data_IF_870955330403
#
_entry.id   IF_870955330403
#
_cell.length_a   1.000
_cell.length_b   1.000
_cell.length_c   1.000
_cell.angle_alpha   90.00
_cell.angle_beta   90.00
_cell.angle_gamma   90.00
#
_symmetry.space_group_name_H-M   'P 1'
#
loop_
_entity.id
_entity.type
_entity.pdbx_description
1 polymer ?
#
# COMPACT_ATOMS: atom_id res chain seq x y z
N UNK A 1 -8.46 24.39 -10.87
CA UNK A 1 -7.64 24.00 -12.11
C UNK A 1 -6.31 23.63 -11.81
N UNK A 2 -5.60 24.16 -11.16
CA UNK A 2 -4.10 24.01 -10.75
C UNK A 2 -3.49 22.67 -9.94
N UNK A 3 -4.54 22.38 -9.19
CA UNK A 3 -4.57 21.54 -7.99
C UNK A 3 -4.69 19.80 -8.94
N UNK A 4 -5.63 19.86 -9.99
CA UNK A 4 -5.86 18.59 -10.47
C UNK A 4 -4.42 18.43 -11.65
N UNK A 5 -4.20 19.23 -12.17
CA UNK A 5 -2.71 19.18 -12.99
C UNK A 5 -1.50 18.74 -12.35
N UNK A 6 -1.62 19.21 -10.65
CA UNK A 6 -0.80 18.38 -10.04
C UNK A 6 -0.71 17.18 -9.58
N UNK A 7 -1.95 16.65 -9.44
CA UNK A 7 -2.54 15.60 -9.37
C UNK A 7 -2.66 14.04 -10.32
N UNK A 8 -2.60 15.00 -11.36
CA UNK A 8 -2.36 14.07 -13.02
C UNK A 8 -1.32 13.80 -13.16
N UNK A 9 0.04 14.75 -12.54
CA UNK A 9 1.39 14.81 -12.67
C UNK A 9 1.97 13.55 -12.32
N UNK A 10 1.21 13.56 -10.38
CA UNK A 10 1.80 12.61 -9.81
C UNK A 10 1.40 11.25 -9.60
N UNK A 11 0.28 11.15 -10.30
CA UNK A 11 -0.47 9.88 -10.94
C UNK A 11 0.59 9.76 -11.91
N UNK A 12 0.71 10.45 -12.98
CA UNK A 12 1.76 9.93 -14.17
C UNK A 12 2.93 9.18 -13.16
N UNK A 13 4.19 9.48 -12.52
CA UNK A 13 5.07 8.89 -12.03
C UNK A 13 4.49 8.09 -11.50
N UNK A 14 3.81 7.79 -10.57
CA UNK A 14 3.54 6.31 -9.80
C UNK A 14 3.23 5.11 -10.83
N UNK A 15 2.32 5.75 -11.66
CA UNK A 15 2.07 4.63 -13.02
C UNK A 15 3.34 4.43 -13.80
N UNK A 16 4.03 5.16 -13.97
CA UNK A 16 5.84 4.66 -14.83
C UNK A 16 6.48 3.72 -13.70
N UNK A 17 6.87 4.36 -12.43
CA UNK A 17 7.58 3.92 -11.21
C UNK A 17 6.85 2.63 -11.03
N UNK A 18 5.21 2.23 -11.40
CA UNK A 18 4.87 0.98 -10.71
C UNK A 18 5.15 -0.03 -12.12
N UNK A 19 5.17 0.43 -13.38
CA UNK A 19 5.42 -0.35 -14.61
C UNK A 19 6.77 -1.13 -14.57
N UNK A 20 8.12 0.14 -14.03
CA UNK A 20 9.36 0.11 -14.31
C UNK A 20 9.90 -1.41 -13.19
N UNK A 21 8.50 -1.53 -11.40
CA UNK A 21 8.44 -2.15 -10.41
C UNK A 21 8.21 -3.11 -11.37
N UNK A 22 7.15 -3.49 -12.60
CA UNK A 22 6.74 -4.47 -12.69
C UNK A 22 7.91 -5.36 -13.69
N UNK A 23 8.13 -4.57 -14.72
CA UNK A 23 9.47 -4.76 -15.52
C UNK A 23 10.60 -5.24 -14.82
N UNK A 24 10.93 -4.94 -13.88
CA UNK A 24 11.80 -5.87 -12.65
C UNK A 24 11.62 -7.19 -12.32
N UNK A 25 10.51 -6.77 -12.18
CA UNK A 25 9.78 -8.09 -11.65
C UNK A 25 9.76 -9.19 -12.40
N UNK A 26 9.47 -9.15 -13.75
CA UNK A 26 9.69 -9.81 -14.71
C UNK A 26 11.18 -10.27 -15.38
N UNK A 27 11.84 -9.38 -14.99
CA UNK A 27 12.81 -9.62 -15.57
C UNK A 27 13.52 -11.02 -14.40
N UNK A 28 13.22 -10.78 -13.22
CA UNK A 28 14.03 -11.51 -12.20
C UNK A 28 12.72 -12.75 -12.47
N UNK A 29 12.05 -13.01 -12.72
CA UNK A 29 11.07 -13.96 -12.52
C UNK A 29 11.33 -15.63 -13.93
N UNK A 30 12.42 -14.35 -14.77
CA UNK A 30 12.86 -15.20 -16.16
C UNK A 30 13.70 -16.64 -15.65
N UNK A 31 14.73 -16.03 -14.49
CA UNK A 31 15.35 -17.59 -13.87
C UNK A 31 14.13 -17.93 -12.95
N UNK A 32 13.75 -19.52 -13.23
CA UNK A 32 12.84 -20.61 -12.36
C UNK A 32 13.41 -20.89 -10.73
N UNK A 33 14.65 -20.65 -11.10
CA UNK A 33 15.55 -21.51 -9.64
C UNK A 33 15.65 -19.79 -8.84
N UNK A 34 16.07 -18.89 -9.38
CA UNK A 34 15.43 -17.39 -8.47
C UNK A 34 14.45 -17.18 -7.63
N UNK A 35 13.00 -17.51 -9.06
CA UNK A 35 12.17 -17.36 -8.44
C UNK A 35 11.47 -18.10 -7.40
N UNK A 36 11.64 -19.44 -7.80
CA UNK A 36 11.34 -20.71 -6.16
C UNK A 36 12.21 -20.55 -5.11
N UNK A 37 13.15 -19.62 -5.18
CA UNK A 37 13.46 -19.20 -4.27
C UNK A 37 13.85 -17.84 -3.04
N UNK A 38 12.81 -17.15 -4.22
CA UNK A 38 12.63 -15.43 -3.81
C UNK A 38 10.69 -15.51 -4.02
N UNK A 39 9.91 -16.47 -4.14
CA UNK A 39 8.67 -15.74 -3.99
C UNK A 39 7.95 -15.00 -3.30
N UNK A 40 8.23 -14.95 -2.25
CA UNK A 40 8.04 -13.96 -1.33
C UNK A 40 8.03 -12.25 -1.64
N UNK A 41 9.45 -12.27 -1.87
CA UNK A 41 10.30 -10.98 -2.43
C UNK A 41 9.34 -10.71 -3.50
N UNK A 42 9.40 -11.48 -4.39
CA UNK A 42 8.66 -11.46 -5.95
C UNK A 42 7.66 -11.36 -6.08
N UNK A 43 6.78 -11.52 -5.01
CA UNK A 43 5.15 -11.36 -4.95
C UNK A 43 5.49 -9.78 -3.88
N UNK A 44 5.97 -9.48 -2.49
CA UNK A 44 6.33 -8.01 -2.22
C UNK A 44 6.60 -7.14 -3.65
N UNK A 45 6.97 -7.13 -4.45
CA UNK A 45 7.75 -6.11 -5.46
C UNK A 45 6.25 -6.07 -6.55
N UNK A 46 5.47 -7.31 -6.98
CA UNK A 46 4.34 -7.24 -7.36
C UNK A 46 2.91 -6.10 -6.75
N UNK A 47 3.32 -6.58 -5.24
CA UNK A 47 2.00 -5.82 -4.66
C UNK A 47 2.87 -4.01 -4.42
N UNK A 48 3.83 -4.00 -4.62
CA UNK A 48 4.43 -2.44 -4.83
C UNK A 48 3.98 -1.96 -5.67
N UNK A 49 3.92 -2.57 -6.99
CA UNK A 49 3.56 -1.85 -8.31
C UNK A 49 2.28 -1.51 -8.06
N UNK A 50 0.90 -2.88 -7.95
CA UNK A 50 -0.20 -2.45 -7.42
C UNK A 50 -0.64 -1.62 -7.03
N UNK A 51 0.05 -1.28 -5.47
CA UNK A 51 0.16 0.12 -5.18
C UNK A 51 0.13 1.41 -5.61
N UNK A 52 1.19 1.31 -6.23
CA UNK A 52 1.32 2.78 -6.89
C UNK A 52 0.25 2.97 -7.76
N UNK A 53 -0.22 1.81 -8.98
CA UNK A 53 -1.31 1.87 -9.61
C UNK A 53 -2.58 2.15 -9.18
N UNK A 54 -2.84 1.80 -8.24
CA UNK A 54 -3.94 2.21 -6.72
C UNK A 54 -3.98 3.63 -6.68
N UNK A 55 -3.00 3.87 -6.01
CA UNK A 55 -2.76 5.58 -5.73
C UNK A 55 -2.73 6.47 -6.73
N UNK A 56 -2.15 5.87 -8.17
CA UNK A 56 -2.34 6.88 -8.91
C UNK A 56 -3.59 6.71 -9.75
N UNK A 57 -4.61 6.12 -10.00
CA UNK A 57 -5.80 5.97 -9.99
C UNK A 57 -6.84 7.21 -9.23
N UNK A 58 -6.76 7.01 -7.82
CA UNK A 58 -7.52 7.83 -6.86
C UNK A 58 -6.80 9.24 -7.08
N UNK A 59 -5.47 9.59 -7.25
CA UNK A 59 -5.28 11.07 -7.93
C UNK A 59 -5.99 11.43 -8.76
N UNK A 60 -5.89 10.89 -10.03
CA UNK A 60 -6.96 11.08 -11.12
C UNK A 60 -8.56 11.49 -11.19
N UNK A 61 -8.52 10.47 -10.03
CA UNK A 61 -10.30 10.80 -10.14
C UNK A 61 -10.53 11.71 -8.54
N UNK A 62 -9.61 12.76 -9.00
CA UNK A 62 -9.71 14.12 -8.48
C UNK A 62 -9.64 13.99 -6.80
N UNK A 63 -9.82 13.43 -6.24
CA UNK A 63 -9.60 13.09 -4.27
C UNK A 63 -10.94 13.61 -3.89
N UNK A 64 -12.21 12.91 -4.14
CA UNK A 64 -13.34 13.49 -3.71
C UNK A 64 -13.27 12.45 -2.29
N UNK A 65 -13.02 12.93 -1.27
CA UNK A 65 -13.19 12.29 0.04
C UNK A 65 -14.48 11.21 -0.14
N UNK A 66 -15.94 11.16 -0.83
CA UNK A 66 -16.74 10.33 -0.93
C UNK A 66 -16.31 9.17 -2.06
N UNK A 67 -14.76 9.32 -2.69
CA UNK A 67 -14.08 8.07 -3.99
C UNK A 67 -13.66 7.72 -2.89
N UNK A 68 -12.32 8.39 -1.56
CA UNK A 68 -11.95 7.59 -1.00
C UNK A 68 -12.31 6.62 0.09
N UNK A 69 -13.47 7.36 0.42
CA UNK A 69 -14.62 6.35 1.53
C UNK A 69 -14.76 5.37 1.29
N UNK A 70 -14.91 5.38 -0.51
CA UNK A 70 -15.37 3.71 -1.23
C UNK A 70 -14.88 3.33 -1.10
N UNK A 71 -13.34 3.54 -0.93
CA UNK A 71 -11.95 2.51 -0.97
C UNK A 71 -12.07 2.20 0.46
N UNK A 72 -12.28 1.22 0.71
CA UNK A 72 -12.43 0.76 2.66
C UNK A 72 -10.92 0.25 2.63
N UNK A 73 -10.64 0.80 4.27
CA UNK A 73 -9.37 -0.23 4.45
C UNK A 73 -9.71 -1.71 4.38
N UNK A 74 -11.40 -1.83 4.83
CA UNK A 74 -11.73 -3.15 4.71
C UNK A 74 -11.75 -4.35 3.15
N UNK A 75 -11.80 -3.24 1.82
CA UNK A 75 -11.79 -3.31 0.70
C UNK A 75 -10.31 -3.71 0.35
N UNK A 76 -9.11 -3.19 0.47
CA UNK A 76 -7.76 -3.66 1.04
C UNK A 76 -7.30 -5.03 1.67
N UNK A 77 -8.07 -4.67 3.08
CA UNK A 77 -7.81 -5.62 3.93
C UNK A 77 -8.45 -6.90 3.09
N UNK A 78 -9.79 -7.21 2.69
CA UNK A 78 -10.19 -8.39 1.77
C UNK A 78 -9.49 -8.96 1.25
N UNK A 79 -8.06 -7.92 0.19
CA UNK A 79 -7.21 -8.36 -0.46
C UNK A 79 -6.12 -8.58 -0.18
N UNK A 80 -5.94 -8.48 1.25
CA UNK A 80 -4.31 -8.78 1.87
C UNK A 80 -5.11 -10.04 2.93
N UNK A 81 -6.13 -10.05 3.40
CA UNK A 81 -6.46 -11.48 4.31
C UNK A 81 -6.68 -11.90 3.58
N UNK A 82 -6.56 -12.66 2.22
CA UNK A 82 -6.84 -13.99 1.50
C UNK A 82 -5.73 -14.52 1.25
N UNK A 83 -4.32 -13.16 1.81
CA UNK A 83 -3.22 -13.71 1.51
C UNK A 83 -2.23 -14.13 2.79
N UNK A 84 -3.54 -14.06 4.19
CA UNK A 84 -2.86 -14.28 5.53
C UNK A 84 -3.29 -15.25 6.00
N UNK A 85 -4.32 -15.80 5.81
CA UNK A 85 -5.01 -17.18 6.40
C UNK A 85 -4.49 -18.71 6.05
N UNK A 86 -2.97 -18.43 5.27
CA UNK A 86 -2.03 -19.35 5.49
C UNK A 86 -1.19 -18.97 6.41
N UNK A 87 -1.08 -18.99 7.71
CA UNK A 87 -1.02 -19.12 9.15
C UNK A 87 -0.04 -17.91 10.07
N UNK A 88 -1.00 -17.43 10.63
CA UNK A 88 -0.43 -17.56 12.22
C UNK A 88 -1.38 -16.74 12.82
N UNK A 89 -1.16 -17.18 14.22
CA UNK A 89 -2.43 -16.97 15.37
C UNK A 89 -2.02 -15.78 16.13
N UNK A 90 -3.22 -15.44 16.34
CA UNK A 90 -3.96 -14.25 17.17
C UNK A 90 -2.95 -13.39 18.09
N UNK A 91 -3.49 -11.91 18.04
CA UNK A 91 -2.97 -10.83 19.12
C UNK A 91 -4.14 -10.98 20.25
N UNK A 92 -3.66 -11.10 21.26
CA UNK A 92 -4.78 -10.56 22.16
C UNK A 92 -4.42 -9.04 22.84
N UNK A 93 -5.94 -8.49 22.50
CA UNK A 93 -5.78 -7.00 22.93
C UNK A 93 -5.96 -6.63 24.44
N UNK A 94 -5.28 -5.86 25.20
CA UNK A 94 -4.72 -5.32 26.29
C UNK A 94 -5.19 -4.31 26.73
N UNK A 95 -6.56 -4.60 27.58
CA UNK A 95 -7.18 -2.95 27.78
C UNK A 95 -7.15 -1.98 27.92
N UNK A 96 -6.91 -0.64 27.28
CA UNK A 96 -6.63 0.32 28.06
C UNK A 96 -7.58 1.06 29.28
N UNK A 97 -7.51 1.43 30.08
CA UNK A 97 -7.82 2.08 31.08
C UNK A 97 -8.12 3.57 30.97
N UNK A 98 -9.33 4.54 30.66
CA UNK A 98 -9.21 5.47 30.99
C UNK A 98 -8.86 6.79 31.97
N UNK A 99 -7.55 6.69 32.32
CA UNK A 99 -7.57 7.49 33.17
C UNK A 99 -6.00 7.87 33.57
N UNK A 100 -5.27 8.57 32.77
CA UNK A 100 -4.45 9.31 33.18
C UNK A 100 -4.42 10.32 31.75
N UNK A 101 -4.33 11.87 32.13
CA UNK A 101 -4.24 13.22 31.73
C UNK A 101 -3.08 13.50 31.57
N UNK A 102 -1.51 12.89 30.67
CA UNK A 102 -0.59 13.77 30.31
C UNK A 102 -0.42 14.14 29.16
N UNK A 103 -1.14 14.93 28.63
CA UNK A 103 -0.82 15.37 27.62
C UNK A 103 0.26 17.00 27.88
N UNK A 104 1.75 16.52 26.65
CA UNK A 104 2.39 17.46 26.51
C UNK A 104 3.68 17.76 27.26
N UNK A 105 4.54 17.32 26.97
CA UNK A 105 6.44 17.44 27.01
C UNK A 105 7.24 16.42 25.90
N UNK A 106 7.48 16.61 25.06
CA UNK A 106 8.86 15.87 24.12
C UNK A 106 9.46 16.39 23.10
N UNK A 107 9.20 17.90 22.41
CA UNK A 107 9.71 18.73 22.00
C UNK A 107 10.10 19.81 22.38
N UNK A 108 11.44 19.37 22.59
CA UNK A 108 12.50 20.50 23.38
C UNK A 108 14.19 20.29 22.91
N UNK A 109 14.36 21.43 22.21
CA UNK A 109 15.76 21.65 22.20
C UNK A 109 16.59 21.42 20.61
#
# INVERSE_FOLDING_TARGET
>A
MRTQAKYDAMAGVLSEIGLEVEALGEVLCRDPAFAARHVRELQAIDLIAQKQRALAAILVSGMCEQEMGKITIDSLRSRFCGFLDEGTDACPVEDVDPGDAGYLSFWGD
#
